data_IF_971263899133
#
_entry.id   IF_971263899133
#
_cell.length_a   1.000
_cell.length_b   1.000
_cell.length_c   1.000
_cell.angle_alpha   90.00
_cell.angle_beta   90.00
_cell.angle_gamma   90.00
#
_symmetry.space_group_name_H-M   'P 1'
#
loop_
_entity.id
_entity.type
_entity.pdbx_description
1 polymer ?
#
# COMPACT_ATOMS: atom_id res chain seq x y z
N UNK A 1 -16.50 0.54 11.73
CA UNK A 1 -16.70 0.23 10.08
C UNK A 1 -15.79 -1.16 9.92
N UNK A 2 -16.51 -1.47 8.44
CA UNK A 2 -15.37 -2.72 8.11
C UNK A 2 -13.86 -2.39 8.05
N UNK A 3 -12.93 -3.65 8.36
CA UNK A 3 -11.72 -3.38 7.76
C UNK A 3 -11.31 -3.81 6.61
N UNK A 4 -10.80 -2.60 5.75
CA UNK A 4 -10.75 -2.80 4.28
C UNK A 4 -9.22 -3.18 4.08
N UNK A 5 -8.76 -4.44 3.75
CA UNK A 5 -7.28 -4.89 3.40
C UNK A 5 -6.45 -4.61 2.11
N UNK A 6 -5.49 -3.58 1.93
CA UNK A 6 -4.91 -3.19 1.03
C UNK A 6 -3.31 -4.05 0.74
N UNK A 7 -2.98 -4.93 1.47
CA UNK A 7 -1.89 -5.47 1.60
C UNK A 7 -1.59 -6.58 0.98
N UNK A 8 -0.56 -6.66 -0.06
CA UNK A 8 -0.32 -7.79 -1.18
C UNK A 8 -0.76 -9.20 -0.30
N UNK A 9 -0.17 -9.59 1.20
CA UNK A 9 0.21 -11.13 2.00
C UNK A 9 -0.43 -10.73 3.38
N UNK A 10 -1.85 -9.69 3.67
CA UNK A 10 -2.77 -9.64 4.45
C UNK A 10 -1.67 -8.92 5.77
N UNK A 11 -0.52 -8.63 5.33
CA UNK A 11 0.07 -7.76 6.95
C UNK A 11 -0.66 -7.25 7.46
N UNK A 12 -1.30 -5.87 6.72
CA UNK A 12 -2.69 -4.99 7.68
C UNK A 12 -3.33 -6.12 8.64
N UNK A 13 -4.29 -6.76 8.35
CA UNK A 13 -4.62 -7.73 8.87
C UNK A 13 -4.18 -8.15 10.20
N UNK A 14 -3.04 -8.58 9.88
CA UNK A 14 -1.96 -9.24 11.00
C UNK A 14 -1.80 -8.42 11.83
N UNK A 15 -1.23 -7.02 11.70
CA UNK A 15 -1.45 -5.84 12.56
C UNK A 15 -2.33 -5.50 12.94
N UNK A 16 -3.38 -5.16 12.58
CA UNK A 16 -5.05 -4.99 12.67
C UNK A 16 -5.49 -5.85 13.75
N UNK A 17 -4.98 -7.07 14.00
CA UNK A 17 -5.47 -7.80 15.09
C UNK A 17 -4.51 -7.97 16.43
N UNK A 18 -3.16 -7.13 16.03
CA UNK A 18 -2.39 -7.38 17.06
C UNK A 18 -2.75 -4.98 17.62
N UNK A 19 -3.08 -4.62 16.73
CA UNK A 19 -3.41 -3.27 17.36
C UNK A 19 -4.63 -2.36 17.29
N UNK A 20 -5.56 -2.92 16.69
CA UNK A 20 -6.65 -2.28 16.81
C UNK A 20 -7.46 -1.69 17.66
N UNK A 21 -6.32 -2.05 19.13
CA UNK A 21 -7.20 -0.76 20.52
C UNK A 21 -6.17 -0.16 20.65
N UNK A 22 -5.37 0.09 19.80
CA UNK A 22 -4.39 1.35 19.96
C UNK A 22 -5.68 2.71 19.15
N UNK A 23 -5.62 3.75 19.62
CA UNK A 23 -5.81 4.96 19.33
C UNK A 23 -5.10 6.07 18.65
N UNK A 24 -5.08 6.81 17.34
CA UNK A 24 -3.71 7.69 16.83
C UNK A 24 -2.59 7.11 16.71
N UNK A 25 -2.39 5.55 16.47
CA UNK A 25 -0.93 5.05 16.65
C UNK A 25 -0.37 5.83 14.80
N UNK A 26 1.16 5.00 15.02
CA UNK A 26 1.98 5.71 14.41
C UNK A 26 2.77 4.87 13.58
N UNK A 27 3.01 4.53 12.57
CA UNK A 27 3.70 3.83 11.28
C UNK A 27 4.96 4.58 10.71
N UNK A 28 6.08 3.69 10.48
CA UNK A 28 7.08 4.01 9.60
C UNK A 28 7.06 2.79 8.24
N UNK A 29 7.12 3.48 7.08
CA UNK A 29 7.19 2.90 5.91
C UNK A 29 8.16 3.04 4.77
N UNK A 30 8.93 1.97 4.63
CA UNK A 30 10.71 2.47 3.83
C UNK A 30 10.07 1.48 3.04
N UNK A 31 10.20 2.07 1.45
CA UNK A 31 9.54 1.71 0.66
C UNK A 31 7.72 1.50 0.32
N UNK A 32 7.66 2.87 0.93
CA UNK A 32 6.17 3.16 0.82
C UNK A 32 5.22 2.78 -0.33
N UNK A 33 5.94 2.99 -2.07
CA UNK A 33 5.20 3.09 -3.21
C UNK A 33 3.81 3.54 -3.25
N UNK A 34 3.30 2.67 -4.11
CA UNK A 34 1.61 3.03 -4.36
C UNK A 34 0.85 3.74 -3.19
N UNK A 35 0.47 4.82 -3.14
CA UNK A 35 -0.82 4.82 -1.75
C UNK A 35 -1.32 3.76 -1.52
N UNK A 36 -2.00 2.69 -2.20
CA UNK A 36 -3.07 2.01 -1.90
C UNK A 36 -2.74 0.86 -2.19
N UNK A 37 -1.90 0.85 -3.30
CA UNK A 37 -1.71 -0.69 -4.08
C UNK A 37 -0.68 -1.31 -3.38
N UNK A 38 -0.72 -2.70 -2.63
CA UNK A 38 -0.24 -3.23 -1.78
C UNK A 38 0.11 -2.95 -0.85
N UNK A 39 -0.48 -1.59 -0.34
CA UNK A 39 0.23 -0.83 0.49
C UNK A 39 -0.33 -1.37 1.85
N UNK A 40 0.49 -2.03 3.45
CA UNK A 40 0.33 -2.53 4.46
C UNK A 40 -0.39 -0.94 5.29
N UNK A 41 -0.43 0.26 5.24
CA UNK A 41 -0.16 1.36 5.70
C UNK A 41 -1.80 1.76 5.52
N UNK A 42 -2.06 1.61 4.32
CA UNK A 42 -3.58 1.87 4.15
C UNK A 42 -4.88 2.08 5.16
N UNK A 43 -4.86 0.75 5.07
CA UNK A 43 -6.16 0.54 6.36
C UNK A 43 -6.02 1.20 7.64
N UNK A 44 -4.78 1.60 7.80
CA UNK A 44 -4.65 2.48 9.23
C UNK A 44 -4.77 3.54 9.38
N UNK A 45 -3.89 4.23 8.30
CA UNK A 45 -4.56 5.35 7.77
C UNK A 45 -6.02 6.04 7.76
N UNK A 46 -6.75 5.10 7.06
CA UNK A 46 -8.36 5.12 7.06
C UNK A 46 -9.10 5.01 8.51
N UNK A 47 -8.31 4.68 9.23
CA UNK A 47 -8.58 4.21 10.52
C UNK A 47 -8.12 5.47 11.35
N UNK A 48 -7.63 6.40 10.50
CA UNK A 48 -7.00 8.08 11.92
C UNK A 48 -5.70 7.98 12.14
N UNK A 49 -4.71 6.41 11.72
CA UNK A 49 -3.45 6.59 12.31
C UNK A 49 -2.91 7.63 10.69
N UNK A 50 -1.74 7.85 11.31
CA UNK A 50 -0.62 8.52 10.18
C UNK A 50 0.88 7.86 11.05
N UNK A 51 1.67 8.28 9.18
CA UNK A 51 3.33 7.82 9.61
C UNK A 51 3.95 8.46 8.81
N UNK A 52 5.37 8.05 8.83
CA UNK A 52 5.82 8.59 8.07
C UNK A 52 6.13 7.77 6.82
N UNK A 53 6.22 7.67 5.32
CA UNK A 53 6.43 7.30 4.35
C UNK A 53 7.93 7.48 3.60
N UNK A 54 8.50 6.69 3.21
CA UNK A 54 10.25 7.16 2.54
C UNK A 54 9.84 6.06 1.44
N UNK A 55 9.77 6.89 0.47
CA UNK A 55 9.98 7.00 -1.06
C UNK A 55 10.84 7.88 -1.79
N UNK A 56 11.85 7.45 -2.47
CA UNK A 56 12.32 8.03 -3.81
C UNK A 56 12.52 8.64 -4.75
N UNK A 57 11.07 7.80 -5.44
CA UNK A 57 10.49 7.65 -6.64
C UNK A 57 9.16 9.02 -6.76
N UNK A 58 9.66 9.77 -7.51
CA UNK A 58 9.18 10.84 -7.86
C UNK A 58 7.38 10.50 -7.94
N UNK A 59 7.26 9.82 -8.52
CA UNK A 59 5.81 9.98 -9.13
C UNK A 59 5.25 9.10 -7.68
N UNK A 60 5.67 8.18 -7.02
CA UNK A 60 5.02 7.71 -5.55
C UNK A 60 5.01 8.34 -4.58
N UNK A 61 6.02 9.54 -4.45
CA UNK A 61 6.35 10.61 -3.83
C UNK A 61 5.39 11.65 -3.55
N UNK A 62 4.81 12.21 -5.31
CA UNK A 62 3.28 13.00 -5.05
C UNK A 62 2.81 12.50 -5.12
N UNK A 63 2.09 11.11 -5.54
CA UNK A 63 0.66 10.16 -4.97
C UNK A 63 0.62 10.31 -3.65
N UNK A 64 1.58 10.03 -3.06
CA UNK A 64 1.69 9.67 -1.55
C UNK A 64 1.27 11.22 -1.06
N UNK A 65 2.03 12.33 -1.34
CA UNK A 65 1.54 13.76 -0.10
C UNK A 65 0.25 13.93 -0.47
N UNK A 66 -0.33 13.37 -2.20
CA UNK A 66 -1.25 14.22 -2.73
C UNK A 66 -3.00 13.32 -1.66
N UNK A 67 -2.70 11.74 -1.86
CA UNK A 67 -3.80 11.09 -1.45
C UNK A 67 -3.38 10.74 0.36
N UNK A 68 -2.34 11.57 0.73
CA UNK A 68 -1.86 10.89 2.72
C UNK A 68 -2.11 12.18 2.96
N UNK A 69 -2.14 13.28 2.66
CA UNK A 69 -1.74 14.21 3.34
C UNK A 69 -1.62 14.38 4.47
N UNK A 70 -2.06 13.00 5.72
CA UNK A 70 -1.93 13.07 7.31
C UNK A 70 -0.80 12.35 7.49
N UNK A 71 -0.18 11.95 6.68
CA UNK A 71 1.28 10.85 6.46
C UNK A 71 2.31 11.74 5.82
N UNK A 72 3.45 11.80 6.91
CA UNK A 72 4.71 12.49 6.46
C UNK A 72 5.47 11.85 5.31
N UNK A 73 5.35 12.75 4.16
CA UNK A 73 6.47 11.52 2.95
C UNK A 73 7.66 12.24 2.99
N UNK A 74 8.85 11.51 3.30
CA UNK A 74 10.20 11.60 2.69
C UNK A 74 10.50 11.61 1.43
N UNK A 75 11.24 12.07 0.90
CA UNK A 75 11.94 11.71 -0.79
C UNK A 75 12.93 11.25 -0.72
N UNK A 76 13.23 10.07 -0.27
CA UNK A 76 14.83 9.54 0.24
C UNK A 76 14.84 7.91 -0.07
N UNK A 77 15.82 7.78 -0.45
CA UNK A 77 16.20 6.14 0.45
C UNK A 77 16.28 6.03 2.05
N UNK A 78 15.88 5.29 2.80
CA UNK A 78 17.17 4.92 3.55
C UNK A 78 17.90 3.98 3.65
N UNK A 79 19.01 4.14 4.45
CA UNK A 79 20.76 3.71 4.47
C UNK A 79 21.33 3.87 5.71
N UNK A 80 22.63 3.34 5.69
CA UNK A 80 23.65 3.39 6.49
C UNK A 80 24.06 4.49 7.31
N UNK A 81 23.74 5.75 5.91
CA UNK A 81 24.75 6.87 5.87
C UNK A 81 23.78 8.15 5.09
N UNK A 82 23.85 9.19 5.59
CA UNK A 82 23.09 9.84 4.50
C UNK A 82 24.53 10.82 3.43
N UNK A 83 24.08 10.78 2.52
CA UNK A 83 24.73 11.53 0.77
C UNK A 83 23.44 11.13 -0.87
N UNK A 84 24.30 11.06 -1.01
CA UNK A 84 23.08 10.82 -2.37
C UNK A 84 23.86 9.30 -2.85
N UNK A 85 22.72 8.02 -3.44
CA UNK A 85 23.49 7.27 -3.87
C UNK A 85 22.77 6.94 -5.30
N UNK A 86 23.29 5.95 -5.92
CA UNK A 86 22.66 5.26 -7.18
C UNK A 86 20.90 4.71 -6.91
N UNK A 87 20.13 5.10 -7.41
CA UNK A 87 18.54 4.19 -7.59
C UNK A 87 18.15 3.54 -8.70
N UNK A 88 17.72 2.27 -9.12
CA UNK A 88 17.64 1.53 -9.96
C UNK A 88 15.91 1.52 -10.33
N UNK A 89 15.27 2.10 -10.84
CA UNK A 89 14.02 2.38 -10.72
C UNK A 89 13.90 1.68 -12.12
N UNK A 90 12.53 0.63 -11.21
CA UNK A 90 11.88 -0.56 -12.59
C UNK A 90 10.22 0.47 -12.15
N UNK A 91 9.53 1.06 -13.17
CA UNK A 91 8.64 1.52 -13.32
C UNK A 91 7.82 0.95 -13.60
N UNK A 92 6.17 1.32 -12.69
CA UNK A 92 5.19 0.22 -12.99
C UNK A 92 5.05 -0.58 -12.40
N UNK A 93 6.36 -0.77 -11.05
CA UNK A 93 6.68 -2.50 -10.11
C UNK A 93 6.89 -2.00 -8.81
N UNK A 94 6.74 -2.93 -7.98
CA UNK A 94 7.36 -2.88 -6.90
C UNK A 94 8.89 -3.02 -6.36
N UNK A 95 9.48 -3.64 -7.64
CA UNK A 95 10.80 -4.09 -7.62
C UNK A 95 12.07 -3.00 -7.89
N UNK A 96 11.54 -1.57 -7.50
CA UNK A 96 12.64 -0.48 -7.75
C UNK A 96 13.74 -1.07 -6.26
N UNK A 97 15.64 -1.04 -6.55
CA UNK A 97 16.37 -1.26 -5.92
C UNK A 97 17.63 -0.42 -5.95
N UNK A 98 18.19 -0.38 -5.00
CA UNK A 98 19.62 0.30 -4.71
C UNK A 98 20.68 -0.70 -5.24
N UNK A 99 20.45 -2.16 -5.23
CA UNK A 99 21.30 -3.00 -5.41
C UNK A 99 21.55 -3.05 -6.90
N UNK A 100 22.80 -2.77 -6.96
CA UNK A 100 23.11 -2.45 -9.10
C UNK A 100 23.19 -4.34 -9.27
N UNK A 101 23.26 -5.41 -8.55
CA UNK A 101 23.17 -6.79 -9.32
C UNK A 101 21.70 -6.99 -9.71
N UNK A 102 20.68 -6.91 -8.44
CA UNK A 102 19.37 -7.09 -8.56
C UNK A 102 18.71 -6.35 -9.49
N UNK A 103 19.27 -5.07 -9.92
CA UNK A 103 18.89 -4.18 -11.19
C UNK A 103 19.21 -4.77 -12.64
N UNK A 104 20.56 -5.46 -12.09
CA UNK A 104 20.91 -6.12 -13.36
C UNK A 104 20.16 -7.53 -13.61
N UNK A 105 19.92 -8.27 -12.70
CA UNK A 105 19.20 -9.54 -13.24
C UNK A 105 17.62 -8.94 -13.67
N UNK A 106 17.07 -7.77 -13.20
CA UNK A 106 15.74 -7.47 -13.58
C UNK A 106 16.00 -6.32 -15.27
N UNK A 107 17.20 -5.94 -15.55
CA UNK A 107 17.45 -6.00 -16.90
C UNK A 107 17.59 -6.94 -17.63
N UNK A 108 18.51 -8.23 -17.40
CA UNK A 108 18.85 -9.11 -18.32
C UNK A 108 16.67 -10.39 -18.40
N UNK A 109 16.31 -10.18 -17.58
CA UNK A 109 15.06 -10.44 -17.24
C UNK A 109 14.26 -10.09 -18.72
N UNK A 110 14.72 -8.55 -19.39
CA UNK A 110 13.96 -7.82 -20.14
C UNK A 110 12.78 -6.30 -19.62
N UNK A 111 13.37 -6.18 -18.37
CA UNK A 111 12.20 -5.30 -17.94
C UNK A 111 13.75 -3.92 -18.13
N UNK A 112 12.43 -2.87 -17.79
CA UNK A 112 13.17 -1.52 -18.13
C UNK A 112 13.54 -0.96 -16.99
N UNK A 113 14.78 -0.47 -17.11
CA UNK A 113 16.00 -0.36 -15.80
C UNK A 113 16.34 1.33 -16.18
N UNK A 114 16.09 2.47 -14.52
CA UNK A 114 16.54 3.37 -15.13
C UNK A 114 17.54 4.25 -13.79
N UNK A 115 18.58 4.04 -14.15
CA UNK A 115 19.42 4.49 -13.00
C UNK A 115 18.86 6.38 -12.81
N UNK A 116 18.90 6.40 -11.04
CA UNK A 116 18.37 7.44 -11.01
C UNK A 116 19.78 8.00 -9.52
N UNK A 117 19.60 9.55 -9.42
CA UNK A 117 20.57 9.68 -8.10
C UNK A 117 19.67 10.30 -7.72
N UNK A 118 19.62 9.63 -6.28
CA UNK A 118 18.75 10.27 -4.96
C UNK A 118 19.19 10.29 -3.68
N UNK A 119 18.56 11.20 -2.71
CA UNK A 119 19.40 11.02 -1.14
C UNK A 119 18.94 10.10 -0.50
N UNK A 120 20.01 10.23 -0.20
CA UNK A 120 20.12 8.91 1.20
C UNK A 120 19.69 9.57 2.82
N UNK A 121 19.25 9.14 3.68
CA UNK A 121 19.01 9.08 5.21
C UNK A 121 19.16 7.85 5.72
N UNK A 122 19.25 8.20 7.34
CA UNK A 122 19.47 7.11 7.92
C UNK A 122 18.45 7.11 8.50
N UNK A 123 17.35 5.87 8.96
CA UNK A 123 16.27 5.57 9.53
C UNK A 123 16.10 6.62 10.76
N UNK A 124 17.42 6.70 11.87
CA UNK A 124 17.38 7.24 12.91
C UNK A 124 17.39 8.70 12.57
N UNK A 125 18.07 9.45 11.25
CA UNK A 125 17.86 10.51 11.05
C UNK A 125 16.26 11.21 11.10
N UNK A 126 15.81 10.07 10.20
CA UNK A 126 13.81 9.87 9.77
C UNK A 126 13.38 10.09 11.46
N UNK A 127 13.68 9.12 12.11
CA UNK A 127 13.17 8.71 13.37
C UNK A 127 13.27 9.98 14.68
N UNK A 128 14.21 10.80 14.60
CA UNK A 128 14.81 12.34 15.07
C UNK A 128 13.96 13.50 14.84
N UNK A 129 13.50 13.23 13.38
CA UNK A 129 12.93 14.05 13.13
C UNK A 129 11.26 14.41 13.02
N UNK A 130 10.60 13.35 12.83
CA UNK A 130 9.10 13.05 12.81
C UNK A 130 8.47 11.61 13.90
N UNK A 131 9.43 11.28 15.06
CA UNK A 131 9.23 10.23 15.82
C UNK A 131 9.60 10.25 16.86
N UNK A 132 10.50 11.55 17.66
CA UNK A 132 11.32 11.64 18.78
C UNK A 132 10.59 11.76 19.70
N UNK A 133 8.98 12.19 20.09
CA UNK A 133 8.38 12.03 21.23
C UNK A 133 6.74 11.38 21.03
N UNK A 134 7.55 9.89 20.41
CA UNK A 134 5.96 9.24 20.28
C UNK A 134 6.38 7.77 19.91
N UNK A 135 5.27 6.54 20.29
CA UNK A 135 5.86 5.40 20.24
C UNK A 135 5.82 4.94 18.71
N UNK A 136 6.40 4.17 18.35
CA UNK A 136 6.24 3.38 16.97
C UNK A 136 5.55 2.72 16.66
N UNK A 137 4.58 2.05 16.48
CA UNK A 137 3.80 0.81 17.02
C UNK A 137 4.17 -0.09 16.17
N UNK A 138 4.39 0.17 14.72
CA UNK A 138 5.46 -0.77 13.66
C UNK A 138 6.12 -0.26 12.38
N UNK A 139 7.41 -0.69 11.94
CA UNK A 139 8.06 -0.40 11.17
C UNK A 139 8.04 -1.55 9.83
N UNK A 140 7.78 -1.00 8.67
CA UNK A 140 7.58 -1.79 7.93
C UNK A 140 9.18 -1.74 6.62
N UNK A 141 9.64 -2.34 6.46
CA UNK A 141 11.04 -2.70 5.75
C UNK A 141 10.72 -3.02 4.57
N UNK A 142 10.78 -2.85 3.06
CA UNK A 142 10.77 -3.64 1.75
C UNK A 142 11.21 -2.77 0.76
N UNK A 143 12.18 -2.78 0.25
CA UNK A 143 13.60 -1.70 -0.40
C UNK A 143 14.45 -2.96 -1.09
N UNK A 144 14.24 -4.01 -1.59
CA UNK A 144 14.42 -5.30 -2.62
C UNK A 144 15.72 -5.23 -2.89
N UNK A 145 16.46 -6.01 -0.91
CA UNK A 145 17.61 -6.09 -1.23
C UNK A 145 18.71 -5.13 -0.58
N UNK A 146 17.91 -4.20 0.33
CA UNK A 146 18.85 -2.85 0.66
C UNK A 146 18.18 -3.06 2.52
N UNK A 147 17.89 -4.33 2.46
CA UNK A 147 17.24 -4.08 3.93
C UNK A 147 18.15 -4.42 4.85
N UNK A 148 19.67 -4.95 4.96
CA UNK A 148 20.69 -4.83 5.65
C UNK A 148 21.35 -3.08 5.84
N UNK A 149 21.53 -2.22 5.07
CA UNK A 149 21.84 -0.93 5.10
C UNK A 149 20.77 -0.07 5.64
N UNK A 150 19.22 -0.57 5.13
CA UNK A 150 18.18 0.42 6.03
C UNK A 150 18.48 0.32 7.96
N UNK A 151 18.67 -0.91 8.15
CA UNK A 151 18.86 -1.65 9.52
C UNK A 151 19.76 -1.01 10.31
N UNK A 152 21.34 -1.03 9.20
CA UNK A 152 22.76 -0.92 9.89
C UNK A 152 22.46 1.29 10.34
N UNK A 153 21.03 1.89 9.79
CA UNK A 153 20.81 2.81 10.00
C UNK A 153 20.04 3.33 11.40
N UNK A 154 19.43 1.94 11.68
CA UNK A 154 18.47 2.73 12.61
C UNK A 154 19.80 2.19 14.02
N UNK A 155 18.69 3.39 15.38
CA UNK A 155 19.54 3.10 16.26
C UNK A 155 18.40 2.34 17.01
N UNK A 156 18.40 1.28 17.12
CA UNK A 156 17.44 0.45 18.25
C UNK A 156 17.53 0.67 19.72
N UNK A 157 18.29 1.26 19.99
CA UNK A 157 18.42 1.41 21.58
C UNK A 157 17.54 2.55 21.63
N UNK A 158 17.32 3.77 21.36
CA UNK A 158 16.45 5.09 20.79
C UNK A 158 15.23 4.78 20.18
N UNK A 159 15.25 4.30 19.08
CA UNK A 159 13.99 4.48 18.57
C UNK A 159 13.62 2.48 18.69
N UNK A 160 12.23 2.80 19.35
CA UNK A 160 11.84 1.01 19.72
C UNK A 160 10.52 0.70 18.65
N UNK A 161 10.63 0.91 17.50
CA UNK A 161 9.04 -0.08 17.14
C UNK A 161 8.86 -1.10 17.57
N UNK A 162 7.23 -1.31 17.89
CA UNK A 162 6.78 -2.29 18.88
C UNK A 162 7.38 -3.55 17.98
N UNK A 163 6.41 -3.65 16.52
CA UNK A 163 6.34 -4.37 15.74
C UNK A 163 7.27 -4.52 14.46
N UNK A 164 8.41 -5.17 13.98
CA UNK A 164 8.87 -5.00 12.61
C UNK A 164 8.52 -5.57 11.48
N UNK A 165 8.30 -5.13 10.41
CA UNK A 165 7.94 -6.33 9.61
C UNK A 165 8.81 -5.95 8.30
N UNK A 166 9.78 -7.04 7.93
CA UNK A 166 11.18 -6.88 6.98
C UNK A 166 10.81 -7.95 5.83
N UNK A 167 10.26 -7.30 4.49
CA UNK A 167 10.29 -8.48 3.43
C UNK A 167 11.32 -9.33 3.13
N UNK A 168 11.43 -10.45 2.99
CA UNK A 168 12.50 -10.98 2.98
C UNK A 168 12.07 -12.45 1.70
N UNK A 169 12.05 -12.32 0.79
CA UNK A 169 11.69 -13.26 0.03
C UNK A 169 12.57 -14.09 -0.50
N UNK A 170 12.05 -15.67 -0.14
CA UNK A 170 13.07 -16.31 -0.69
C UNK A 170 14.27 -17.16 0.26
N UNK A 171 15.06 -16.35 0.74
CA UNK A 171 15.74 -16.32 1.40
C UNK A 171 15.63 -16.36 2.91
N UNK A 172 16.00 -17.13 3.98
CA UNK A 172 15.56 -16.92 5.34
C UNK A 172 16.89 -17.20 6.53
N UNK A 173 17.94 -16.85 5.84
CA UNK A 173 19.29 -17.05 6.60
C UNK A 173 20.31 -15.62 6.35
N UNK A 174 19.59 -14.26 6.98
CA UNK A 174 20.16 -13.27 6.51
C UNK A 174 21.09 -12.59 7.63
N UNK A 175 22.25 -12.51 7.08
CA UNK A 175 23.39 -12.17 7.75
C UNK A 175 23.09 -10.51 8.69
N UNK A 176 22.16 -9.66 8.34
CA UNK A 176 21.83 -8.36 9.07
C UNK A 176 20.39 -8.72 10.27
N UNK A 177 20.00 -10.88 10.61
CA UNK A 177 19.33 -10.96 11.29
C UNK A 177 19.77 -10.86 12.76
N UNK A 178 21.27 -10.89 13.19
CA UNK A 178 21.86 -10.59 14.64
C UNK A 178 21.83 -8.77 15.01
N UNK A 179 21.23 -8.15 14.00
CA UNK A 179 21.20 -6.46 14.01
C UNK A 179 19.74 -6.11 14.76
N UNK A 180 18.80 -6.94 14.20
CA UNK A 180 17.58 -7.12 15.08
C UNK A 180 17.74 -7.54 16.35
N UNK A 181 18.21 -9.21 16.60
CA UNK A 181 17.93 -9.55 17.45
C UNK A 181 18.52 -9.29 18.73
N UNK A 182 19.77 -8.86 18.58
CA UNK A 182 20.64 -8.93 19.49
C UNK A 182 19.82 -7.08 20.27
N UNK A 183 19.28 -6.58 19.00
CA UNK A 183 18.58 -5.45 19.67
C UNK A 183 17.42 -5.40 20.70
N UNK A 184 17.49 -6.82 20.87
CA UNK A 184 16.02 -7.13 21.35
C UNK A 184 15.14 -7.02 21.24
N UNK A 185 14.35 -7.48 20.07
CA UNK A 185 13.60 -8.18 19.23
C UNK A 185 13.66 -9.73 18.96
N UNK A 186 12.70 -10.43 18.68
CA UNK A 186 12.20 -11.88 18.88
C UNK A 186 11.34 -12.01 17.54
N UNK A 187 12.27 -12.91 16.40
CA UNK A 187 11.45 -13.13 15.49
C UNK A 187 10.44 -14.34 15.86
N UNK A 188 9.41 -13.82 15.48
CA UNK A 188 7.79 -14.55 15.90
C UNK A 188 7.16 -14.99 14.43
N UNK A 189 7.08 -14.81 13.90
CA UNK A 189 6.61 -15.75 12.10
C UNK A 189 7.45 -15.50 11.30
N UNK A 190 7.42 -16.02 10.29
CA UNK A 190 7.49 -15.82 8.73
C UNK A 190 6.54 -16.22 7.35
N UNK A 191 5.48 -15.62 7.32
CA UNK A 191 4.40 -15.32 6.87
C UNK A 191 4.49 -16.13 5.33
N UNK A 192 5.45 -16.35 4.60
CA UNK A 192 6.02 -16.57 3.29
C UNK A 192 6.48 -15.63 2.72
N UNK A 193 6.15 -14.48 3.45
CA UNK A 193 7.05 -13.50 2.30
C UNK A 193 7.78 -12.52 3.30
N UNK A 194 7.26 -11.88 4.45
CA UNK A 194 7.97 -11.10 5.69
C UNK A 194 8.18 -12.08 6.79
N UNK A 195 9.27 -11.64 6.97
CA UNK A 195 9.85 -12.06 8.55
C UNK A 195 9.43 -10.78 9.54
N UNK A 196 9.06 -11.32 10.63
CA UNK A 196 8.17 -10.24 11.88
C UNK A 196 8.71 -10.37 13.01
N UNK A 197 9.38 -9.17 13.36
CA UNK A 197 9.67 -9.03 14.78
C UNK A 197 8.97 -8.62 16.13
N UNK A 198 8.86 -8.86 16.93
CA UNK A 198 8.14 -8.38 18.37
C UNK A 198 9.65 -7.61 19.31
N UNK A 199 9.38 -6.65 19.47
CA UNK A 199 10.12 -5.88 20.70
C UNK A 199 10.07 -7.11 21.84
N UNK A 200 11.04 -7.30 22.58
CA UNK A 200 10.80 -7.74 24.13
C UNK A 200 9.66 -7.15 24.79
N UNK A 201 9.49 -6.36 25.10
CA UNK A 201 8.72 -5.51 25.61
C UNK A 201 7.32 -5.23 25.60
N UNK A 202 7.12 -6.16 24.15
CA UNK A 202 5.77 -6.29 23.57
C UNK A 202 5.56 -7.35 22.91
N UNK A 203 6.07 -8.62 23.81
CA UNK A 203 5.60 -9.53 23.21
C UNK A 203 4.58 -10.46 23.69
N UNK A 204 3.60 -9.43 24.58
CA UNK A 204 2.46 -9.74 24.91
C UNK A 204 1.45 -10.11 23.97
N UNK A 205 1.96 -9.27 22.60
CA UNK A 205 1.08 -9.47 21.31
C UNK A 205 0.93 -10.06 20.41
N UNK A 206 2.05 -11.61 20.84
CA UNK A 206 2.87 -12.36 20.24
C UNK A 206 1.35 -13.33 19.72
N UNK A 207 0.51 -13.48 20.77
CA UNK A 207 -0.68 -14.05 20.18
C UNK A 207 -1.59 -13.97 19.08
N UNK A 208 -1.57 -12.78 18.61
CA UNK A 208 -2.38 -12.17 17.81
C UNK A 208 -1.51 -12.70 15.92
N UNK A 209 -0.26 -13.19 16.16
CA UNK A 209 0.52 -13.70 15.38
C UNK A 209 0.49 -15.50 14.96
N UNK A 210 -0.03 -16.00 16.31
CA UNK A 210 0.44 -17.40 16.17
C UNK A 210 -0.53 -18.58 14.12
N UNK A 211 -1.90 -17.77 14.49
CA UNK A 211 -2.82 -18.23 13.72
C UNK A 211 -3.04 -17.40 11.82
N UNK A 212 -3.23 -17.44 11.26
CA UNK A 212 -3.15 -16.86 10.19
C UNK A 212 -4.45 -15.73 10.05
N UNK A 213 -4.43 -14.78 9.04
CA UNK A 213 -5.40 -14.26 8.79
C UNK A 213 -6.67 -15.10 7.94
N UNK A 214 -8.14 -14.85 8.57
CA UNK A 214 -8.86 -16.17 8.70
C UNK A 214 -10.08 -15.28 8.64
N UNK A 215 -11.29 -15.92 8.43
CA UNK A 215 -12.83 -15.38 8.54
C UNK A 215 -13.14 -14.54 9.78
N UNK A 216 -12.39 -14.86 10.86
CA UNK A 216 -12.82 -14.31 12.06
C UNK A 216 -12.32 -13.04 12.55
N UNK A 217 -11.45 -12.69 11.75
CA UNK A 217 -10.89 -11.16 11.19
C UNK A 217 -11.70 -10.30 10.83
N UNK A 218 -12.97 -10.39 9.78
CA UNK A 218 -13.60 -9.37 9.55
C UNK A 218 -13.60 -8.66 8.97
N UNK A 219 -12.29 -8.92 7.45
CA UNK A 219 -12.02 -7.77 7.02
C UNK A 219 -12.66 -7.84 5.49
N UNK A 220 -12.71 -7.04 4.58
CA UNK A 220 -12.76 -7.40 3.38
C UNK A 220 -11.29 -6.99 2.42
N UNK A 221 -11.12 -7.70 1.40
CA UNK A 221 -10.05 -6.84 0.16
C UNK A 221 -10.51 -6.08 -0.56
N UNK A 222 -9.59 -4.82 -0.97
CA UNK A 222 -9.99 -3.85 -1.57
C UNK A 222 -10.79 -4.34 -3.06
N UNK A 223 -10.96 -3.20 -3.83
CA UNK A 223 -11.43 -3.83 -4.73
C UNK A 223 -10.23 -3.67 -5.91
N UNK A 224 -10.37 -4.75 -6.37
CA UNK A 224 -8.91 -4.95 -7.50
C UNK A 224 -7.87 -5.72 -6.64
N UNK A 225 -7.54 -5.97 -5.80
CA UNK A 225 -6.71 -6.64 -4.66
C UNK A 225 -6.42 -8.42 -5.71
N UNK A 226 -5.44 -9.00 -5.88
CA UNK A 226 -5.00 -10.20 -6.07
C UNK A 226 -6.04 -11.76 -5.46
N UNK A 227 -6.47 -11.52 -4.63
CA UNK A 227 -7.14 -12.32 -4.04
C UNK A 227 -8.40 -12.24 -4.03
N UNK A 228 -8.83 -11.05 -4.51
CA UNK A 228 -10.08 -11.02 -4.74
C UNK A 228 -11.29 -11.66 -5.49
N UNK A 229 -12.51 -11.83 -5.98
CA UNK A 229 -13.56 -12.43 -7.06
C UNK A 229 -14.58 -11.55 -6.64
N UNK A 230 -14.83 -11.13 -8.06
CA UNK A 230 -13.73 -10.98 -9.20
C UNK A 230 -12.61 -10.42 -9.36
N UNK A 231 -11.52 -11.25 -9.57
CA UNK A 231 -10.18 -10.51 -10.13
C UNK A 231 -10.46 -9.45 -10.60
N UNK A 232 -10.25 -7.89 -10.40
CA UNK A 232 -10.52 -6.56 -11.22
C UNK A 232 -11.18 -6.87 -12.76
N UNK A 233 -12.38 -6.31 -12.64
CA UNK A 233 -13.09 -6.58 -13.84
C UNK A 233 -12.27 -6.60 -14.88
N UNK A 234 -11.75 -7.51 -15.69
CA UNK A 234 -10.69 -7.10 -16.66
C UNK A 234 -10.95 -6.31 -17.55
N UNK A 235 -10.35 -5.37 -18.81
CA UNK A 235 -10.66 -4.21 -19.27
C UNK A 235 -11.23 -4.95 -20.35
N UNK A 236 -11.41 -5.94 -20.31
CA UNK A 236 -12.50 -6.93 -21.37
C UNK A 236 -13.88 -6.67 -20.87
N UNK A 237 -13.91 -7.26 -19.66
CA UNK A 237 -15.08 -7.73 -18.77
C UNK A 237 -16.12 -5.90 -17.95
N UNK A 238 -15.29 -4.81 -18.45
CA UNK A 238 -15.63 -3.09 -17.95
C UNK A 238 -15.75 -2.98 -19.34
N UNK A 239 -14.80 -3.11 -20.77
CA UNK A 239 -15.53 -2.77 -21.67
C UNK A 239 -16.65 -3.73 -22.29
N UNK A 240 -16.94 -4.82 -21.81
CA UNK A 240 -18.01 -5.26 -21.96
C UNK A 240 -19.25 -4.91 -21.24
N UNK A 241 -18.95 -4.69 -19.88
CA UNK A 241 -20.29 -3.80 -19.66
C UNK A 241 -20.45 -2.91 -19.86
N UNK A 242 -19.92 -2.46 -20.08
CA UNK A 242 -19.96 -0.35 -21.00
C UNK A 242 -20.53 -1.16 -21.82
N UNK A 243 -20.34 -1.57 -23.01
CA UNK A 243 -20.84 -1.73 -24.41
C UNK A 243 -22.30 -2.46 -24.30
N UNK A 244 -22.34 -2.97 -23.40
CA UNK A 244 -23.77 -3.45 -22.67
C UNK A 244 -24.53 -2.31 -22.57
N UNK A 245 -23.99 -1.64 -21.65
CA UNK A 245 -24.70 -0.31 -20.53
C UNK A 245 -25.16 0.47 -21.99
N UNK A 246 -23.93 0.74 -22.98
CA UNK A 246 -24.68 1.96 -24.23
C UNK A 246 -25.76 1.43 -25.34
N UNK A 247 -25.41 -0.19 -25.51
CA UNK A 247 -26.25 -0.46 -26.03
C UNK A 247 -27.90 -0.17 -25.10
N UNK A 248 -27.99 -0.74 -24.27
CA UNK A 248 -29.00 -0.39 -23.46
C UNK A 248 -29.80 1.14 -23.67
N UNK A 249 -28.75 1.94 -23.06
CA UNK A 249 -28.80 3.32 -23.63
C UNK A 249 -29.67 3.92 -24.97
N UNK A 250 -28.66 3.27 -26.05
CA UNK A 250 -29.50 3.37 -27.42
C UNK A 250 -30.62 2.77 -27.82
N UNK A 251 -30.95 1.63 -27.55
CA UNK A 251 -32.09 1.11 -27.34
C UNK A 251 -33.65 1.82 -26.33
N UNK A 252 -33.32 1.82 -25.74
CA UNK A 252 -33.81 3.24 -24.53
C UNK A 252 -34.26 4.20 -25.45
N UNK A 253 -33.23 5.08 -25.57
CA UNK A 253 -33.39 6.41 -26.51
C UNK A 253 -34.10 5.94 -27.73
N UNK A 254 -34.26 5.23 -28.33
CA UNK A 254 -34.54 4.84 -30.11
C UNK A 254 -36.37 4.19 -29.26
N UNK A 255 -36.23 3.58 -28.18
CA UNK A 255 -37.94 3.66 -28.06
C UNK A 255 -38.58 4.98 -27.57
N UNK A 256 -37.97 5.71 -26.69
CA UNK A 256 -38.48 7.10 -26.68
C UNK A 256 -38.75 7.46 -27.75
N UNK A 257 -37.80 7.75 -29.01
CA UNK A 257 -38.11 8.36 -29.96
C UNK A 257 -39.10 8.02 -30.84
N UNK A 258 -39.10 6.61 -30.83
CA UNK A 258 -40.53 5.81 -31.23
C UNK A 258 -42.15 6.25 -30.59
N UNK A 259 -41.84 6.34 -29.40
CA UNK A 259 -42.90 6.83 -28.35
C UNK A 259 -43.52 8.19 -28.49
N UNK A 260 -42.52 8.87 -29.11
CA UNK A 260 -42.70 10.51 -28.42
C UNK A 260 -43.31 11.13 -30.43
N UNK A 261 -42.58 10.33 -31.03
CA UNK A 261 -43.18 10.43 -32.05
C UNK A 261 -44.48 9.65 -32.74
N UNK A 262 -45.14 8.96 -31.92
CA UNK A 262 -46.15 8.33 -31.89
C UNK A 262 -47.44 9.19 -32.14
N UNK A 263 -48.81 9.00 -32.70
CA UNK A 263 -49.94 9.13 -33.20
C UNK A 263 -50.04 9.63 -32.32
N UNK A 264 -50.59 9.14 -31.22
CA UNK A 264 -51.38 9.23 -29.92
C UNK A 264 -50.72 10.18 -28.91
N UNK A 265 -48.77 10.16 -28.87
CA UNK A 265 -48.24 11.40 -28.17
C UNK A 265 -48.43 12.82 -29.34
N UNK A 266 -48.24 12.72 -30.09
CA UNK A 266 -48.56 13.68 -30.93
C UNK A 266 -50.22 14.67 -30.80
N UNK A 267 -51.14 13.55 -31.01
CA UNK A 267 -52.45 14.36 -30.57
C UNK A 267 -52.65 14.62 -29.21
N UNK A 268 -51.99 14.48 -27.98
CA UNK A 268 -52.21 14.52 -27.28
C UNK A 268 -51.32 16.09 -26.64
N UNK A 269 -49.89 16.13 -27.33
CA UNK A 269 -49.28 17.78 -27.48
C UNK A 269 -50.42 18.41 -27.94
N UNK A 270 -50.96 18.21 -29.30
CA UNK A 270 -51.43 18.93 -30.17
C UNK A 270 -52.77 19.62 -28.99
N UNK A 271 -53.55 18.86 -28.58
CA UNK A 271 -54.48 18.83 -27.45
C UNK A 271 -54.16 19.71 -26.70
N UNK A 272 -53.25 19.32 -25.91
CA UNK A 272 -52.89 20.40 -24.92
C UNK A 272 -52.11 21.49 -25.14
N UNK A 273 -51.58 22.10 -26.23
CA UNK A 273 -51.25 23.12 -27.36
C UNK A 273 -52.42 24.14 -27.41
N UNK A 274 -53.85 23.73 -28.08
CA UNK A 274 -55.19 23.82 -27.83
C UNK A 274 -55.76 24.23 -26.64
N UNK A 275 -55.61 23.75 -26.02
CA UNK A 275 -56.13 23.91 -24.31
C UNK A 275 -55.26 24.92 -23.72
N UNK A 276 -54.32 25.26 -23.96
CA UNK A 276 -53.58 26.15 -23.42
C UNK A 276 -53.61 27.92 -24.34
N UNK A 277 -53.74 27.75 -25.03
CA UNK A 277 -54.27 28.86 -26.08
C UNK A 277 -55.81 29.25 -25.59
N UNK A 278 -56.58 28.33 -25.29
CA UNK A 278 -58.26 28.80 -25.05
C UNK A 278 -58.13 29.59 -23.61
#
# INVERSE_FOLDING_TARGET
MTFISYAQNFEDVRLWRALKQVEDGFYIDVGANDPNHDSVTKAFYDHGWNGVNVEPIQNYFDALCQQRPHDTTVQCIASDRPGEMTFYAIPDTGLSTADPAIAKQHKDQGMEVRSLTVDSRTLTSICEQYAADRPIHFLKIDVEGHEESVLRGMDFTRFRPWIIVIETPWERDHTWEPLVTDAGYQAILFDGLNTWFLADEHLNLKPAFDIPPCNLDNFQLCKGHAFAHPLSPSELDTAQQLANALQRAEQAEARLSVLQNSRTVKAVQTLRNVLRRA
#
